data_IF_791253047167
#
_entry.id   IF_791253047167
#
_cell.length_a   1.000
_cell.length_b   1.000
_cell.length_c   1.000
_cell.angle_alpha   90.00
_cell.angle_beta   90.00
_cell.angle_gamma   90.00
#
_symmetry.space_group_name_H-M   'P 1'
#
loop_
_entity.id
_entity.type
_entity.pdbx_description
1 polymer ?
#
# COMPACT_ATOMS: atom_id res chain seq x y z
N UNK A 1 -21.87 5.32 68.07
CA UNK A 1 -22.45 4.59 67.19
C UNK A 1 -21.36 4.32 66.26
N UNK A 2 -20.74 3.09 66.71
CA UNK A 2 -19.30 2.43 65.88
C UNK A 2 -19.89 1.79 64.63
N UNK A 3 -19.39 2.17 63.17
CA UNK A 3 -19.80 0.86 62.10
C UNK A 3 -18.27 0.72 61.61
N UNK A 4 -18.42 -1.19 62.02
CA UNK A 4 -17.82 -1.69 61.46
C UNK A 4 -17.17 -1.69 60.27
N UNK A 5 -16.00 -2.15 59.82
CA UNK A 5 -15.75 -2.25 58.15
C UNK A 5 -15.51 -3.78 58.57
N UNK A 6 -16.67 -4.77 57.57
CA UNK A 6 -16.19 -5.94 57.01
C UNK A 6 -15.46 -6.01 55.83
N UNK A 7 -14.13 -6.91 56.13
CA UNK A 7 -13.18 -7.25 55.14
C UNK A 7 -13.80 -8.62 54.42
N UNK A 8 -13.65 -7.78 52.92
CA UNK A 8 -14.13 -9.56 51.72
C UNK A 8 -12.73 -9.82 51.74
N UNK A 9 -12.56 -11.15 52.24
CA UNK A 9 -11.32 -12.16 51.82
C UNK A 9 -11.90 -12.89 50.38
N UNK A 10 -11.22 -12.33 49.52
CA UNK A 10 -11.34 -12.97 48.40
C UNK A 10 -10.68 -14.79 48.30
N UNK A 11 -11.35 -15.43 47.75
CA UNK A 11 -10.67 -16.67 47.45
C UNK A 11 -10.09 -16.93 46.06
N UNK A 12 -8.85 -17.31 46.28
CA UNK A 12 -8.01 -17.61 44.42
C UNK A 12 -8.62 -19.06 44.53
N UNK A 13 -9.08 -19.57 43.48
CA UNK A 13 -9.21 -20.94 42.58
C UNK A 13 -8.31 -21.06 41.53
N UNK A 14 -7.71 -21.62 42.19
CA UNK A 14 -6.44 -22.51 41.57
C UNK A 14 -6.94 -23.96 40.44
N UNK A 15 -7.17 -23.42 39.38
CA UNK A 15 -7.29 -24.37 38.51
C UNK A 15 -6.34 -24.51 37.36
N UNK A 16 -5.31 -25.43 37.63
CA UNK A 16 -4.57 -26.02 37.27
C UNK A 16 -5.16 -27.36 36.07
N UNK A 17 -4.29 -27.56 34.72
CA UNK A 17 -4.69 -28.42 33.91
C UNK A 17 -4.80 -29.63 33.82
N UNK A 18 -5.44 -30.63 33.89
CA UNK A 18 -5.55 -31.95 34.21
C UNK A 18 -4.98 -32.04 32.47
N UNK A 19 -3.42 -32.96 32.96
CA UNK A 19 -3.40 -33.61 31.99
C UNK A 19 -3.76 -34.80 31.60
N UNK A 20 -4.25 -34.58 30.08
CA UNK A 20 -4.72 -35.75 29.23
C UNK A 20 -3.89 -37.09 28.96
N UNK A 21 -3.82 -38.26 29.60
CA UNK A 21 -3.08 -39.52 29.22
C UNK A 21 -3.78 -39.99 27.91
N UNK A 22 -2.73 -39.84 26.37
CA UNK A 22 -2.27 -40.48 25.49
C UNK A 22 -2.62 -41.77 25.63
N UNK A 23 -3.95 -42.95 25.41
CA UNK A 23 -4.14 -43.71 25.54
C UNK A 23 -3.71 -44.37 23.99
N UNK A 24 -2.48 -45.10 23.88
CA UNK A 24 -1.80 -45.92 22.77
C UNK A 24 -2.61 -46.85 22.32
N UNK A 25 -3.68 -46.76 21.37
CA UNK A 25 -4.61 -47.45 20.55
C UNK A 25 -3.67 -48.33 19.40
N UNK A 26 -4.11 -49.84 19.54
CA UNK A 26 -3.18 -50.80 19.25
C UNK A 26 -3.27 -50.60 17.37
N UNK A 27 -2.26 -50.80 16.76
CA UNK A 27 -2.04 -51.55 15.25
C UNK A 27 -2.72 -52.67 15.39
N UNK A 28 -3.93 -52.60 14.56
CA UNK A 28 -4.36 -54.01 14.25
C UNK A 28 -3.98 -53.80 12.62
N UNK A 29 -2.70 -54.40 12.31
CA UNK A 29 -2.22 -55.03 10.76
C UNK A 29 -3.02 -55.65 10.14
N UNK A 30 -3.21 -55.43 8.98
CA UNK A 30 -4.08 -56.43 7.93
C UNK A 30 -3.15 -56.24 7.21
N UNK A 31 -2.29 -56.99 6.22
CA UNK A 31 -1.80 -57.03 5.05
C UNK A 31 -3.01 -57.15 3.94
N UNK A 32 -2.75 -56.51 3.27
CA UNK A 32 -3.53 -57.12 1.73
C UNK A 32 -2.68 -56.54 0.70
N UNK A 33 -2.02 -57.20 0.08
CA UNK A 33 -1.32 -57.04 -0.96
C UNK A 33 -2.25 -57.53 -2.38
N UNK A 34 -1.94 -55.83 -2.98
CA UNK A 34 -2.08 -56.16 -4.34
C UNK A 34 -1.55 -55.68 -5.48
N UNK A 35 -0.27 -56.32 -5.84
CA UNK A 35 0.80 -55.69 -6.83
C UNK A 35 -0.08 -55.30 -7.99
N UNK A 36 0.52 -54.00 -8.54
CA UNK A 36 -0.36 -53.36 -10.27
C UNK A 36 0.93 -52.91 -10.70
N UNK A 37 1.66 -53.58 -11.35
CA UNK A 37 3.29 -53.44 -12.18
C UNK A 37 2.58 -51.65 -12.67
N UNK A 38 2.94 -51.01 -12.77
CA UNK A 38 3.20 -50.07 -13.48
C UNK A 38 4.69 -49.21 -13.88
N UNK A 39 5.18 -49.85 -14.93
CA UNK A 39 6.36 -49.41 -15.78
C UNK A 39 6.51 -47.84 -15.35
N UNK A 40 7.49 -47.34 -14.87
CA UNK A 40 7.84 -45.68 -14.78
C UNK A 40 9.15 -45.83 -15.59
N UNK A 41 9.08 -45.15 -16.78
CA UNK A 41 10.27 -45.29 -17.71
C UNK A 41 10.16 -43.54 -17.38
N UNK A 42 11.45 -43.07 -16.61
CA UNK A 42 11.82 -42.08 -16.36
C UNK A 42 12.89 -41.57 -17.64
N UNK A 43 12.53 -40.87 -18.14
CA UNK A 43 13.20 -40.35 -19.36
C UNK A 43 13.42 -39.47 -18.79
N UNK A 44 15.40 -39.05 -18.54
CA UNK A 44 16.04 -37.95 -18.27
C UNK A 44 15.68 -36.41 -19.47
N UNK A 45 15.22 -35.56 -19.03
CA UNK A 45 15.37 -34.22 -19.92
C UNK A 45 16.46 -33.39 -19.36
N UNK A 46 17.58 -32.95 -19.64
CA UNK A 46 18.32 -31.76 -19.10
C UNK A 46 18.35 -30.81 -20.07
N UNK A 47 18.44 -29.77 -19.68
CA UNK A 47 18.30 -28.34 -20.23
C UNK A 47 19.68 -28.01 -21.00
N UNK A 48 19.96 -28.18 -22.24
CA UNK A 48 20.74 -27.68 -22.93
C UNK A 48 21.31 -26.25 -22.69
N UNK A 49 22.41 -26.12 -21.75
CA UNK A 49 22.47 -24.69 -21.72
C UNK A 49 22.83 -24.29 -23.39
N UNK A 50 22.27 -23.01 -23.98
CA UNK A 50 22.89 -22.18 -24.88
C UNK A 50 23.34 -21.13 -24.34
N UNK A 51 24.45 -21.22 -24.59
CA UNK A 51 25.71 -19.93 -24.63
C UNK A 51 25.65 -19.09 -25.54
N UNK A 52 25.05 -17.74 -25.82
CA UNK A 52 24.80 -17.02 -26.24
C UNK A 52 26.11 -15.76 -25.90
N UNK A 53 27.11 -15.27 -26.39
CA UNK A 53 28.01 -14.61 -26.56
C UNK A 53 27.31 -12.92 -26.52
N UNK A 54 27.44 -12.11 -25.12
CA UNK A 54 27.03 -10.74 -25.47
C UNK A 54 28.65 -10.21 -25.00
N UNK A 55 29.27 -9.12 -26.38
CA UNK A 55 30.43 -8.85 -26.33
C UNK A 55 30.02 -7.27 -26.23
N UNK A 56 31.11 -6.98 -24.72
CA UNK A 56 32.13 -5.97 -24.70
C UNK A 56 31.53 -4.60 -25.40
N UNK A 57 30.93 -3.21 -24.84
CA UNK A 57 31.51 -2.06 -25.33
C UNK A 57 30.94 -1.16 -26.98
N UNK A 58 30.54 -0.11 -26.40
CA UNK A 58 30.00 0.78 -27.37
C UNK A 58 29.59 2.06 -26.42
N UNK A 59 29.87 3.05 -25.87
CA UNK A 59 29.20 4.21 -25.24
C UNK A 59 29.52 5.59 -26.15
N UNK A 60 28.87 5.70 -27.05
CA UNK A 60 28.25 6.69 -28.24
C UNK A 60 27.67 7.80 -27.83
N UNK A 61 28.23 8.93 -27.36
CA UNK A 61 27.54 9.93 -27.65
C UNK A 61 26.29 10.33 -27.73
N UNK A 62 25.57 11.01 -27.49
CA UNK A 62 25.00 12.06 -27.45
C UNK A 62 24.65 13.37 -26.84
N UNK A 63 24.79 14.48 -27.86
CA UNK A 63 25.25 16.15 -27.40
C UNK A 63 23.87 16.22 -26.38
N UNK A 64 24.39 17.31 -25.45
CA UNK A 64 23.86 18.62 -24.83
C UNK A 64 22.68 19.36 -25.48
N UNK A 65 21.55 19.13 -24.99
CA UNK A 65 20.85 20.40 -25.64
C UNK A 65 20.70 21.14 -24.06
N UNK A 66 21.11 22.38 -23.70
CA UNK A 66 21.50 23.10 -22.49
C UNK A 66 19.75 24.26 -22.51
N UNK A 67 18.63 22.95 -22.02
CA UNK A 67 17.72 23.92 -21.74
C UNK A 67 17.57 24.62 -20.40
N UNK A 68 17.78 26.25 -20.67
CA UNK A 68 17.84 27.02 -19.07
C UNK A 68 16.23 27.13 -19.07
N UNK A 69 15.71 25.86 -17.87
CA UNK A 69 14.11 26.19 -17.34
C UNK A 69 14.61 27.47 -16.28
N UNK A 70 14.30 28.33 -15.78
CA UNK A 70 14.02 29.15 -15.48
C UNK A 70 12.91 28.07 -14.29
N UNK A 71 13.83 28.27 -13.23
CA UNK A 71 13.00 27.43 -12.01
C UNK A 71 11.92 28.32 -11.38
N UNK A 72 10.89 27.74 -12.07
CA UNK A 72 9.30 28.12 -11.20
C UNK A 72 9.70 27.22 -10.22
N UNK A 73 9.04 27.76 -8.82
CA UNK A 73 9.32 27.32 -7.53
C UNK A 73 8.03 26.11 -7.68
N UNK A 74 7.77 24.89 -7.97
CA UNK A 74 7.27 23.94 -7.78
C UNK A 74 7.18 23.70 -6.17
N UNK A 75 6.96 24.58 -5.34
CA UNK A 75 6.28 24.22 -4.46
C UNK A 75 5.49 22.74 -4.41
N UNK A 76 5.56 21.56 -4.24
CA UNK A 76 4.72 20.89 -4.22
C UNK A 76 3.63 20.67 -3.20
N UNK A 77 2.78 21.63 -2.99
CA UNK A 77 1.50 21.53 -2.71
C UNK A 77 0.61 20.70 -3.22
N UNK A 78 0.76 19.05 -2.95
CA UNK A 78 -0.07 18.47 -2.95
C UNK A 78 -0.52 18.56 -1.87
N UNK A 79 -1.25 19.25 -1.28
CA UNK A 79 -2.01 20.03 0.12
C UNK A 79 -2.78 18.69 0.18
N UNK A 80 -2.34 17.53 0.50
CA UNK A 80 -3.28 16.82 1.26
C UNK A 80 -4.59 17.30 2.45
N UNK A 81 -4.01 18.45 2.65
CA UNK A 81 -5.03 19.01 3.65
C UNK A 81 -6.42 19.32 3.35
N UNK A 82 -7.15 18.74 2.12
CA UNK A 82 -8.32 18.95 2.03
C UNK A 82 -9.11 17.42 2.06
N UNK A 83 -8.08 16.44 2.02
CA UNK A 83 -8.59 14.79 2.57
C UNK A 83 -9.53 15.43 3.79
N UNK A 84 -11.07 15.68 3.59
CA UNK A 84 -12.45 15.60 4.97
C UNK A 84 -12.12 14.34 5.18
N UNK A 85 -11.28 14.28 6.35
CA UNK A 85 -11.73 13.07 7.71
C UNK A 85 -13.29 12.83 7.83
N UNK A 86 -13.49 11.61 6.55
CA UNK A 86 -15.02 11.07 7.26
C UNK A 86 -15.19 11.24 8.76
N UNK A 87 -15.87 11.96 8.94
CA UNK A 87 -16.85 12.32 10.57
C UNK A 87 -16.91 11.20 11.02
N UNK A 88 -17.39 9.75 10.73
CA UNK A 88 -17.44 8.13 10.79
C UNK A 88 -16.94 7.66 11.81
N UNK A 89 -15.52 7.71 11.86
CA UNK A 89 -14.54 7.34 12.89
C UNK A 89 -14.58 8.14 13.90
N UNK A 90 -15.03 9.04 14.22
CA UNK A 90 -14.71 9.90 15.41
C UNK A 90 -15.90 9.85 16.30
N UNK A 91 -15.49 9.34 17.86
CA UNK A 91 -16.08 9.20 19.13
C UNK A 91 -16.91 10.43 19.08
N UNK A 92 -18.33 10.09 19.19
CA UNK A 92 -19.46 10.82 19.99
C UNK A 92 -18.95 11.83 21.20
N UNK A 93 -18.46 11.27 22.20
CA UNK A 93 -17.56 12.27 22.78
C UNK A 93 -16.14 11.47 23.12
N UNK A 94 -15.03 12.79 22.90
CA UNK A 94 -13.71 12.59 24.09
C UNK A 94 -13.27 13.48 24.90
N UNK A 95 -12.97 13.31 26.13
CA UNK A 95 -12.76 13.86 26.98
C UNK A 95 -11.28 14.13 27.24
N UNK A 96 -10.83 15.96 26.43
CA UNK A 96 -9.58 16.18 26.22
C UNK A 96 -9.09 16.49 27.54
N UNK A 97 -10.12 16.75 28.48
CA UNK A 97 -9.42 17.28 30.07
C UNK A 97 -8.58 16.64 30.56
N UNK A 98 -9.31 15.00 30.20
CA UNK A 98 -9.00 13.70 31.08
C UNK A 98 -7.69 13.36 30.55
N UNK A 99 -7.26 13.10 28.87
CA UNK A 99 -5.93 13.42 28.48
C UNK A 99 -5.09 14.22 29.11
N UNK A 100 -5.54 15.83 28.92
CA UNK A 100 -4.17 16.73 30.04
C UNK A 100 -3.93 16.52 31.57
N UNK A 101 -4.79 15.78 31.99
CA UNK A 101 -4.75 15.40 33.38
C UNK A 101 -3.54 14.34 33.64
N UNK A 102 -2.45 13.39 32.71
CA UNK A 102 -2.62 12.60 31.96
C UNK A 102 -1.35 12.92 30.70
N UNK A 103 -0.60 14.41 30.81
CA UNK A 103 0.46 14.57 30.29
C UNK A 103 1.61 13.90 30.48
N UNK A 104 2.20 13.34 29.77
CA UNK A 104 3.65 12.79 29.72
C UNK A 104 4.77 14.00 30.36
N UNK A 105 4.96 13.99 31.20
CA UNK A 105 6.34 14.45 30.92
C UNK A 105 7.52 14.00 30.87
N UNK A 106 8.62 14.33 30.14
CA UNK A 106 9.58 13.28 29.39
C UNK A 106 10.83 14.51 29.09
N UNK A 107 11.95 14.17 29.41
CA UNK A 107 12.97 15.11 28.36
C UNK A 107 13.36 14.86 27.24
N UNK A 108 13.26 13.85 26.37
CA UNK A 108 12.90 13.79 25.24
C UNK A 108 11.56 13.01 25.05
N UNK A 109 11.53 13.89 23.54
CA UNK A 109 10.45 13.88 22.54
C UNK A 109 10.35 11.96 22.50
N UNK A 110 8.86 11.30 22.89
CA UNK A 110 8.27 10.38 22.89
C UNK A 110 7.90 9.42 21.48
N UNK A 111 8.73 9.95 20.42
CA UNK A 111 8.41 9.31 19.18
C UNK A 111 9.71 9.41 17.93
N UNK A 112 10.38 10.52 18.68
CA UNK A 112 11.92 10.77 17.92
C UNK A 112 12.93 10.48 18.66
N UNK A 113 12.91 10.44 20.06
CA UNK A 113 13.97 11.03 20.84
C UNK A 113 14.77 12.02 21.17
N UNK A 114 14.55 12.94 20.06
CA UNK A 114 15.20 14.26 20.43
C UNK A 114 15.06 14.82 21.97
N UNK A 115 16.25 15.17 22.34
CA UNK A 115 15.93 15.78 23.81
C UNK A 115 15.26 17.12 23.39
N UNK A 116 14.87 18.19 24.46
CA UNK A 116 14.07 18.93 24.69
C UNK A 116 15.30 20.18 25.19
N UNK A 117 15.12 21.44 24.35
CA UNK A 117 15.98 22.23 25.04
C UNK A 117 15.45 23.65 24.95
N UNK A 118 15.99 25.23 25.24
CA UNK A 118 14.97 25.87 25.03
C UNK A 118 14.36 26.35 23.94
N UNK A 119 15.38 25.79 22.60
CA UNK A 119 14.90 26.20 21.67
C UNK A 119 13.63 25.17 20.83
N UNK A 120 14.04 23.65 21.38
CA UNK A 120 12.98 22.83 21.10
C UNK A 120 12.04 22.59 22.38
N UNK A 121 10.87 23.60 22.16
CA UNK A 121 9.85 23.71 23.29
C UNK A 121 8.89 22.06 23.60
N UNK A 122 8.64 21.66 24.08
CA UNK A 122 8.23 20.72 25.34
C UNK A 122 6.81 20.66 24.21
N UNK A 123 5.66 19.64 23.60
CA UNK A 123 4.51 19.82 23.27
C UNK A 123 3.52 18.40 24.47
N UNK A 124 2.05 18.32 23.98
CA UNK A 124 1.84 17.12 24.39
C UNK A 124 0.84 16.85 23.36
N UNK A 125 0.73 15.55 23.08
CA UNK A 125 -0.35 15.13 22.44
C UNK A 125 -1.73 15.27 22.82
N UNK A 126 -3.39 16.12 22.32
CA UNK A 126 -4.60 15.98 22.49
C UNK A 126 -5.10 14.23 23.09
N UNK A 127 -4.40 13.44 22.36
CA UNK A 127 -5.01 12.05 21.89
C UNK A 127 -4.36 11.18 23.03
N UNK A 128 -3.00 10.79 22.77
CA UNK A 128 -2.64 9.88 23.41
C UNK A 128 -1.82 10.46 24.72
N UNK A 129 -1.25 11.68 24.87
CA UNK A 129 -0.51 12.38 26.26
C UNK A 129 0.49 12.68 25.85
N UNK A 130 1.49 12.19 25.18
CA UNK A 130 2.59 11.66 25.32
C UNK A 130 3.63 13.03 24.64
N UNK A 131 4.30 13.38 25.29
CA UNK A 131 5.48 14.70 25.10
C UNK A 131 5.96 14.62 24.11
N UNK A 132 5.91 15.43 23.10
CA UNK A 132 6.56 15.53 21.29
C UNK A 132 6.81 16.64 21.21
N UNK A 133 8.42 16.93 20.12
CA UNK A 133 8.73 18.29 19.96
C UNK A 133 7.22 18.54 18.90
N UNK A 134 7.78 20.15 17.96
CA UNK A 134 6.46 20.74 16.97
C UNK A 134 6.93 19.87 15.89
N UNK A 135 8.02 19.31 15.43
CA UNK A 135 8.15 18.12 14.00
C UNK A 135 7.00 17.50 14.34
N UNK A 136 7.05 16.50 15.52
CA UNK A 136 6.58 14.99 15.51
C UNK A 136 4.93 15.62 15.93
N UNK A 137 4.21 16.35 15.92
CA UNK A 137 3.25 17.54 16.50
C UNK A 137 2.49 18.80 16.24
N UNK A 138 3.05 18.71 14.59
CA UNK A 138 2.45 19.71 13.63
C UNK A 138 0.88 19.97 13.69
N UNK A 139 0.52 18.61 13.38
CA UNK A 139 -1.02 18.28 12.76
C UNK A 139 -1.94 18.28 13.91
N UNK A 140 -3.02 19.29 13.10
CA UNK A 140 -4.67 19.11 13.76
C UNK A 140 -5.59 18.56 13.51
N UNK A 141 -6.17 17.82 14.38
CA UNK A 141 -7.65 17.16 14.23
C UNK A 141 -8.57 17.33 15.38
N UNK A 142 -9.51 16.99 14.73
CA UNK A 142 -10.71 16.77 15.34
C UNK A 142 -11.09 15.42 16.11
N UNK A 143 -11.14 15.35 17.66
CA UNK A 143 -11.12 14.22 18.05
C UNK A 143 -12.67 13.45 18.66
N UNK A 144 -13.36 14.07 18.40
CA UNK A 144 -15.01 13.95 18.71
C UNK A 144 -15.91 14.74 17.97
N UNK A 145 -17.19 13.92 17.70
CA UNK A 145 -17.76 14.13 16.79
C UNK A 145 -18.86 15.59 17.54
N UNK A 146 -18.89 15.90 18.44
CA UNK A 146 -19.27 17.30 18.88
C UNK A 146 -18.26 18.12 19.25
N UNK A 147 -17.16 17.86 18.75
CA UNK A 147 -16.13 19.23 18.98
C UNK A 147 -15.92 19.55 17.70
N UNK A 148 -15.81 21.46 17.78
CA UNK A 148 -15.73 21.92 17.02
C UNK A 148 -14.39 22.29 16.62
N UNK A 149 -13.76 22.17 17.71
CA UNK A 149 -11.97 22.85 17.51
C UNK A 149 -11.62 21.45 16.79
N UNK A 150 -10.20 22.19 16.39
CA UNK A 150 -9.14 21.06 16.18
C UNK A 150 -8.18 21.30 17.48
N UNK A 151 -7.55 20.01 17.68
CA UNK A 151 -6.36 19.72 18.80
C UNK A 151 -5.10 19.25 18.37
N UNK A 152 -4.05 19.24 19.22
CA UNK A 152 -2.41 19.07 18.55
C UNK A 152 -2.84 17.10 18.81
N UNK A 153 -2.49 16.77 17.36
CA UNK A 153 -1.90 15.30 17.58
C UNK A 153 -0.58 15.33 17.20
N UNK A 154 0.12 13.96 17.96
CA UNK A 154 1.71 14.01 17.20
C UNK A 154 0.93 12.62 15.59
N UNK A 155 2.02 12.54 15.13
CA UNK A 155 2.28 11.83 13.55
C UNK A 155 1.41 11.02 13.94
N UNK A 156 1.97 9.88 14.58
CA UNK A 156 1.54 8.22 15.39
C UNK A 156 -0.01 8.68 15.04
N UNK A 157 -0.31 9.44 16.08
CA UNK A 157 -2.32 9.77 16.76
C UNK A 157 -2.97 10.07 14.64
N UNK A 158 -2.49 11.10 14.34
CA UNK A 158 -2.89 11.41 13.04
C UNK A 158 -3.00 10.25 11.52
N UNK A 159 -1.99 9.50 11.66
CA UNK A 159 -1.78 8.49 10.96
C UNK A 159 -3.08 7.08 11.88
N UNK A 160 -3.08 7.41 12.68
CA UNK A 160 -4.25 6.07 12.92
C UNK A 160 -5.45 6.77 12.74
N UNK A 161 -5.46 7.91 12.56
CA UNK A 161 -7.29 8.70 12.39
C UNK A 161 -6.97 8.68 11.14
N UNK A 162 -6.64 9.07 10.19
CA UNK A 162 -6.28 8.19 8.82
C UNK A 162 -6.95 7.35 8.26
N UNK A 163 -6.03 6.05 8.77
CA UNK A 163 -6.49 5.00 8.40
C UNK A 163 -7.30 4.11 9.26
N UNK A 164 -7.89 4.75 9.91
CA UNK A 164 -9.13 4.46 10.84
C UNK A 164 -10.42 3.34 9.54
N UNK A 165 -10.69 4.20 8.32
CA UNK A 165 -11.35 3.68 7.68
C UNK A 165 -11.02 2.62 6.95
N UNK A 166 -9.69 2.18 6.85
CA UNK A 166 -8.97 1.49 6.16
C UNK A 166 -8.81 0.06 6.90
N UNK A 167 -8.38 0.51 8.33
CA UNK A 167 -8.22 -0.66 9.23
C UNK A 167 -9.91 -1.60 9.60
N UNK A 168 -10.89 -0.67 9.40
CA UNK A 168 -12.46 -0.88 9.77
C UNK A 168 -12.63 -2.08 8.59
N UNK A 169 -12.33 -1.24 7.10
CA UNK A 169 -12.84 -2.07 5.90
C UNK A 169 -12.28 -3.18 5.97
N UNK A 170 -10.41 -3.69 6.43
CA UNK A 170 -9.50 -4.58 6.49
C UNK A 170 -10.23 -5.62 7.34
N UNK A 171 -10.69 -5.09 8.61
CA UNK A 171 -11.29 -6.07 9.73
C UNK A 171 -12.69 -6.48 9.23
N UNK A 172 -13.29 -6.04 8.39
CA UNK A 172 -14.89 -6.59 7.58
C UNK A 172 -14.15 -7.54 6.58
N UNK A 173 -13.55 -7.45 5.77
CA UNK A 173 -13.36 -7.93 4.69
C UNK A 173 -12.61 -10.00 5.66
N UNK A 174 -11.65 -9.60 6.45
CA UNK A 174 -11.01 -10.77 7.49
C UNK A 174 -12.37 -11.06 8.04
N UNK A 175 -12.92 -10.23 8.20
CA UNK A 175 -14.33 -11.18 9.24
C UNK A 175 -15.22 -12.32 7.93
N UNK A 176 -15.60 -11.19 6.62
CA UNK A 176 -16.34 -12.13 5.96
C UNK A 176 -15.39 -13.29 5.30
N UNK A 177 -14.18 -13.15 4.94
CA UNK A 177 -13.65 -14.29 4.82
C UNK A 177 -13.46 -15.43 6.06
N UNK A 178 -13.60 -15.53 7.58
CA UNK A 178 -13.72 -15.95 8.82
C UNK A 178 -14.97 -16.84 8.48
N UNK A 179 -15.82 -16.21 8.58
CA UNK A 179 -17.45 -16.71 7.82
C UNK A 179 -17.77 -17.51 6.63
N UNK A 180 -17.24 -17.18 5.82
CA UNK A 180 -16.75 -18.27 4.51
C UNK A 180 -16.38 -19.48 5.05
N UNK A 181 -15.11 -19.29 5.61
CA UNK A 181 -14.39 -20.50 5.93
C UNK A 181 -15.02 -21.56 6.86
N UNK A 182 -15.73 -20.48 7.86
CA UNK A 182 -16.45 -21.45 8.97
C UNK A 182 -17.52 -22.06 8.19
N UNK A 183 -18.64 -21.38 7.28
CA UNK A 183 -19.27 -22.19 6.48
C UNK A 183 -19.11 -23.27 5.41
N UNK A 184 -17.97 -23.17 4.73
CA UNK A 184 -17.41 -24.19 4.29
C UNK A 184 -16.75 -25.62 5.13
N UNK A 185 -16.15 -25.67 6.45
CA UNK A 185 -16.17 -26.16 7.27
C UNK A 185 -17.31 -27.46 7.34
N UNK A 186 -18.15 -25.96 7.61
CA UNK A 186 -19.43 -26.80 8.08
C UNK A 186 -20.04 -27.81 7.22
N UNK A 187 -20.17 -27.57 5.72
CA UNK A 187 -20.72 -28.07 4.27
C UNK A 187 -19.57 -29.59 4.60
N UNK A 188 -18.59 -29.28 4.67
CA UNK A 188 -17.05 -30.46 4.74
C UNK A 188 -16.99 -31.40 5.53
N UNK A 189 -18.31 -30.70 7.27
CA UNK A 189 -18.35 -31.98 8.49
C UNK A 189 -19.84 -32.95 7.66
N UNK A 190 -20.81 -31.83 7.29
CA UNK A 190 -21.89 -32.48 6.82
C UNK A 190 -21.81 -33.89 5.56
N UNK A 191 -20.89 -33.29 4.71
CA UNK A 191 -20.87 -34.41 3.53
C UNK A 191 -19.74 -35.41 4.10
N UNK A 192 -18.87 -35.35 5.21
CA UNK A 192 -18.42 -36.35 5.66
C UNK A 192 -19.12 -37.54 6.80
N UNK A 193 -19.98 -36.74 7.13
CA UNK A 193 -20.82 -37.94 7.74
C UNK A 193 -21.71 -38.74 6.40
N UNK A 194 -22.39 -37.91 5.70
CA UNK A 194 -23.28 -38.90 4.51
C UNK A 194 -22.41 -39.44 4.11
N UNK A 195 -21.43 -39.65 3.86
CA UNK A 195 -20.50 -40.38 3.33
C UNK A 195 -19.64 -41.76 3.99
N UNK A 196 -19.92 -41.28 5.21
CA UNK A 196 -20.19 -42.53 6.70
C UNK A 196 -21.00 -43.19 6.87
N UNK A 197 -22.28 -42.59 6.30
CA UNK A 197 -23.68 -43.68 6.74
C UNK A 197 -24.18 -44.44 5.76
N UNK A 198 -23.85 -43.84 4.20
CA UNK A 198 -24.15 -44.81 3.19
C UNK A 198 -23.35 -46.27 3.05
N UNK A 199 -22.91 -47.23 3.67
CA UNK A 199 -21.99 -48.32 3.55
C UNK A 199 -22.69 -48.72 4.38
N UNK A 200 -23.74 -49.10 3.63
CA UNK A 200 -24.27 -50.57 3.51
C UNK A 200 -24.87 -50.88 2.20
N UNK A 201 -24.48 -51.18 1.25
CA UNK A 201 -24.89 -51.40 -0.31
C UNK A 201 -25.18 -52.95 -0.32
N UNK A 202 -26.84 -53.18 -0.38
CA UNK A 202 -27.31 -54.17 -0.91
C UNK A 202 -27.03 -54.15 -2.46
N UNK A 203 -26.32 -55.79 -2.89
CA UNK A 203 -26.32 -56.02 -4.49
C UNK A 203 -27.40 -55.27 -5.06
N UNK A 204 -27.94 -54.42 -5.76
CA UNK A 204 -28.75 -54.62 -7.34
C UNK A 204 -27.83 -53.53 -8.26
N UNK A 205 -27.14 -54.12 -9.40
CA UNK A 205 -26.26 -53.81 -9.87
C UNK A 205 -26.35 -52.88 -11.02
N UNK A 206 -27.72 -52.70 -11.85
CA UNK A 206 -28.32 -52.12 -13.10
C UNK A 206 -28.51 -50.44 -12.56
N UNK A 207 -29.26 -49.65 -11.47
CA UNK A 207 -29.82 -48.59 -11.15
C UNK A 207 -28.13 -48.24 -10.29
N UNK A 208 -27.58 -48.70 -10.00
CA UNK A 208 -26.41 -48.11 -9.60
C UNK A 208 -25.29 -47.28 -10.80
N UNK A 209 -25.53 -48.43 -11.37
CA UNK A 209 -24.58 -47.87 -12.45
C UNK A 209 -24.76 -46.51 -13.23
N UNK A 210 -26.11 -46.18 -13.15
CA UNK A 210 -26.44 -44.87 -13.80
C UNK A 210 -26.13 -43.79 -12.76
N UNK A 211 -26.24 -44.25 -11.38
CA UNK A 211 -26.15 -43.27 -10.58
C UNK A 211 -24.83 -42.55 -10.23
N UNK A 212 -23.88 -43.77 -10.82
CA UNK A 212 -22.44 -43.43 -10.56
C UNK A 212 -22.15 -42.94 -11.89
N UNK A 213 -22.06 -43.04 -13.09
CA UNK A 213 -21.82 -42.34 -14.13
C UNK A 213 -22.47 -40.97 -13.85
N UNK A 214 -23.57 -40.46 -13.58
CA UNK A 214 -24.70 -39.35 -13.31
C UNK A 214 -23.33 -38.34 -12.18
N UNK A 215 -22.85 -39.11 -11.14
CA UNK A 215 -21.42 -38.12 -10.38
C UNK A 215 -20.31 -38.60 -11.05
N UNK A 216 -20.18 -39.45 -11.68
CA UNK A 216 -18.77 -38.92 -12.55
C UNK A 216 -18.49 -37.96 -13.38
N UNK A 217 -20.39 -37.95 -13.86
CA UNK A 217 -20.01 -36.58 -14.80
C UNK A 217 -19.91 -35.26 -13.96
N UNK A 218 -20.60 -35.01 -12.75
CA UNK A 218 -20.96 -34.54 -12.31
C UNK A 218 -19.66 -33.52 -11.22
N UNK A 219 -18.61 -34.45 -11.16
CA UNK A 219 -16.78 -34.41 -10.21
C UNK A 219 -16.86 -33.82 -11.51
N UNK A 220 -16.65 -34.49 -12.56
CA UNK A 220 -15.64 -34.14 -13.92
C UNK A 220 -15.90 -32.33 -14.19
N UNK A 221 -17.11 -32.31 -13.92
CA UNK A 221 -17.32 -30.89 -14.11
C UNK A 221 -16.94 -29.92 -13.32
N UNK A 222 -17.32 -30.60 -11.96
CA UNK A 222 -16.65 -29.31 -10.94
C UNK A 222 -15.39 -29.41 -11.05
N UNK A 223 -14.41 -30.45 -11.02
CA UNK A 223 -13.01 -30.57 -11.28
C UNK A 223 -12.27 -29.76 -12.63
N UNK A 224 -13.06 -29.59 -13.49
CA UNK A 224 -12.39 -28.45 -14.48
C UNK A 224 -13.05 -26.88 -14.08
N UNK A 225 -14.11 -26.90 -13.25
CA UNK A 225 -14.21 -25.51 -12.69
C UNK A 225 -13.62 -24.86 -11.56
N UNK A 226 -12.68 -25.65 -11.09
CA UNK A 226 -12.02 -25.70 -10.28
C UNK A 226 -10.51 -25.53 -10.56
N UNK A 227 -10.10 -26.27 -11.94
CA UNK A 227 -9.10 -26.17 -12.44
C UNK A 227 -8.63 -24.51 -13.36
N UNK A 228 -9.80 -24.11 -13.89
CA UNK A 228 -10.56 -23.16 -14.32
C UNK A 228 -10.13 -21.54 -12.97
N UNK A 229 -10.53 -22.00 -12.44
CA UNK A 229 -10.67 -20.92 -11.19
C UNK A 229 -9.07 -20.99 -10.45
N UNK A 230 -8.41 -22.04 -10.54
CA UNK A 230 -6.75 -22.21 -10.31
C UNK A 230 -5.96 -21.42 -11.53
N UNK A 231 -6.43 -21.84 -12.71
CA UNK A 231 -5.48 -21.05 -14.00
C UNK A 231 -5.86 -18.96 -13.99
N UNK A 232 -7.10 -18.84 -13.13
CA UNK A 232 -7.14 -17.46 -13.55
C UNK A 232 -6.41 -16.74 -12.15
N UNK A 233 -7.05 -17.82 -10.92
CA UNK A 233 -5.96 -17.15 -10.05
C UNK A 233 -4.58 -16.85 -9.99
N UNK A 234 -3.56 -18.03 -10.72
CA UNK A 234 -2.61 -18.07 -10.50
C UNK A 234 -1.98 -16.67 -12.26
N UNK A 235 -2.93 -16.12 -12.61
CA UNK A 235 -3.09 -15.35 -13.69
C UNK A 235 -2.82 -13.96 -12.76
N UNK A 236 -4.06 -13.94 -12.19
CA UNK A 236 -4.11 -12.63 -11.14
C UNK A 236 -2.70 -12.29 -9.88
N UNK A 237 -2.26 -13.80 -9.87
CA UNK A 237 -0.91 -13.66 -8.89
C UNK A 237 0.20 -13.33 -9.52
N UNK A 238 0.40 -13.61 -11.03
CA UNK A 238 1.53 -12.94 -11.78
C UNK A 238 1.49 -11.32 -11.73
N UNK A 239 0.01 -10.92 -12.36
CA UNK A 239 0.15 -10.09 -12.49
C UNK A 239 0.07 -8.87 -11.07
N UNK A 240 -0.13 -9.02 -9.79
CA UNK A 240 0.39 -8.60 -8.51
C UNK A 240 1.84 -8.51 -8.33
N UNK A 241 2.56 -9.66 -9.31
CA UNK A 241 3.66 -9.58 -8.83
C UNK A 241 4.59 -8.89 -9.44
N UNK A 242 3.72 -8.63 -10.84
CA UNK A 242 4.70 -7.19 -12.12
C UNK A 242 4.11 -6.26 -11.39
N UNK A 243 2.76 -5.37 -10.91
CA UNK A 243 2.83 -4.52 -10.37
C UNK A 243 3.19 -4.08 -9.32
N UNK A 244 3.89 -5.00 -7.88
CA UNK A 244 4.37 -5.01 -7.22
C UNK A 244 6.05 -4.43 -7.68
N UNK A 245 6.63 -5.31 -8.65
CA UNK A 245 8.36 -4.68 -9.58
C UNK A 245 7.89 -3.47 -9.97
N UNK A 246 6.86 -3.44 -10.29
CA UNK A 246 7.07 -1.73 -11.33
C UNK A 246 7.09 -0.82 -9.93
N UNK A 247 5.95 -0.99 -9.17
CA UNK A 247 6.41 -0.08 -7.94
C UNK A 247 7.70 -0.04 -7.50
N UNK A 248 8.28 -1.15 -7.12
CA UNK A 248 10.08 -0.87 -6.55
C UNK A 248 10.69 -0.34 -7.71
N UNK A 249 10.54 -0.59 -8.65
CA UNK A 249 11.76 0.17 -9.80
C UNK A 249 10.83 1.95 -9.89
N UNK A 250 9.95 2.15 -9.68
CA UNK A 250 9.27 3.87 -9.21
C UNK A 250 9.81 4.43 -8.20
N UNK A 251 9.92 3.32 -7.01
CA UNK A 251 10.79 3.99 -5.99
C UNK A 251 12.20 4.31 -5.58
N UNK A 252 12.93 3.34 -6.67
CA UNK A 252 14.41 3.51 -7.13
C UNK A 252 14.65 5.06 -7.84
N UNK A 253 13.78 4.85 -8.78
CA UNK A 253 13.47 6.10 -9.79
C UNK A 253 13.88 7.35 -8.78
N UNK A 254 12.56 7.49 -7.68
CA UNK A 254 12.37 8.48 -6.87
C UNK A 254 13.88 8.73 -5.83
N UNK A 255 14.46 7.79 -6.08
CA UNK A 255 15.39 7.82 -4.45
C UNK A 255 16.27 8.61 -5.53
N UNK A 256 16.36 8.13 -6.90
CA UNK A 256 18.06 8.75 -8.00
C UNK A 256 17.61 10.17 -8.36
N UNK A 257 16.30 10.60 -8.04
CA UNK A 257 16.03 11.95 -8.25
C UNK A 257 16.41 13.06 -7.20
N UNK A 258 16.14 12.19 -6.22
CA UNK A 258 15.91 12.58 -4.49
C UNK A 258 18.03 13.28 -4.51
N UNK A 259 18.66 12.10 -5.07
CA UNK A 259 20.07 12.02 -4.85
C UNK A 259 20.40 13.32 -5.79
N UNK A 260 19.84 13.24 -7.48
CA UNK A 260 20.01 14.50 -8.31
C UNK A 260 20.34 15.85 -8.02
N UNK A 261 18.72 15.66 -7.27
CA UNK A 261 18.12 17.54 -6.91
C UNK A 261 19.77 17.66 -5.87
N UNK A 262 19.51 16.96 -4.63
CA UNK A 262 20.57 17.34 -3.52
C UNK A 262 21.93 17.84 -4.00
N UNK A 263 22.52 16.79 -5.59
CA UNK A 263 23.69 17.44 -5.82
C UNK A 263 23.48 18.58 -6.75
N UNK A 264 22.77 18.76 -7.55
CA UNK A 264 22.19 20.09 -7.81
C UNK A 264 22.33 21.69 -7.40
N UNK A 265 21.59 21.13 -6.13
CA UNK A 265 21.52 22.28 -4.99
C UNK A 265 22.87 22.31 -4.42
N UNK A 266 23.90 21.33 -4.31
CA UNK A 266 25.13 21.93 -3.55
C UNK A 266 26.35 22.18 -4.94
N UNK A 267 25.89 22.33 -5.92
CA UNK A 267 26.38 22.79 -7.08
C UNK A 267 26.22 24.44 -7.23
N UNK A 268 24.84 24.17 -7.30
CA UNK A 268 24.38 25.68 -6.93
C UNK A 268 24.89 26.80 -6.23
N UNK A 269 25.16 26.05 -4.69
CA UNK A 269 25.80 26.93 -3.40
C UNK A 269 27.04 27.17 -4.09
N UNK A 270 27.43 26.32 -4.42
CA UNK A 270 29.32 26.62 -4.58
C UNK A 270 29.48 27.29 -5.88
N UNK A 271 28.53 27.49 -6.83
CA UNK A 271 28.62 28.46 -7.92
C UNK A 271 28.24 29.81 -6.86
N UNK A 272 27.24 30.14 -5.94
CA UNK A 272 27.02 31.02 -5.42
C UNK A 272 28.23 31.61 -4.72
N UNK A 273 29.08 30.72 -4.32
CA UNK A 273 30.14 31.19 -3.52
C UNK A 273 31.02 31.49 -4.56
N UNK A 274 31.45 31.04 -5.26
CA UNK A 274 32.47 31.55 -6.51
C UNK A 274 31.87 32.65 -6.99
N UNK A 275 30.38 33.03 -7.37
CA UNK A 275 29.76 34.36 -8.01
C UNK A 275 30.27 35.68 -6.57
N UNK A 276 30.02 35.00 -5.27
CA UNK A 276 30.42 35.91 -3.83
C UNK A 276 31.71 36.39 -3.84
N UNK A 277 32.58 35.35 -3.83
CA UNK A 277 34.28 35.96 -3.94
C UNK A 277 34.63 36.68 -5.20
N UNK A 278 33.79 36.33 -6.27
CA UNK A 278 34.30 37.40 -7.39
C UNK A 278 33.67 38.65 -7.10
N UNK A 279 32.68 38.80 -6.78
CA UNK A 279 31.73 40.13 -6.31
C UNK A 279 33.06 40.84 -5.15
N UNK A 280 33.19 39.96 -4.39
CA UNK A 280 34.10 41.05 -2.92
C UNK A 280 35.54 41.21 -3.94
N UNK A 281 36.30 40.49 -4.70
CA UNK A 281 37.47 41.16 -5.60
C UNK A 281 37.07 41.98 -6.49
N UNK A 282 35.94 42.64 -7.11
CA UNK A 282 35.65 43.53 -7.89
C UNK A 282 35.25 44.40 -6.64
N UNK A 283 35.04 44.53 -5.65
CA UNK A 283 34.46 45.65 -4.46
C UNK A 283 36.04 46.40 -4.35
N UNK A 284 37.17 45.08 -4.39
CA UNK A 284 38.40 45.61 -4.05
C UNK A 284 38.62 46.09 -5.35
N UNK A 285 38.75 45.80 -6.40
CA UNK A 285 39.64 46.43 -7.17
C UNK A 285 38.74 47.95 -7.96
N UNK A 286 37.90 48.15 -7.49
CA UNK A 286 37.04 49.80 -8.12
C UNK A 286 36.11 50.14 -6.62
N UNK A 287 36.78 50.95 -5.79
CA UNK A 287 36.16 51.29 -4.45
C UNK A 287 34.70 52.15 -4.81
N UNK A 288 34.64 52.40 -6.05
CA UNK A 288 33.39 53.21 -6.65
C UNK A 288 32.31 52.09 -7.19
N UNK A 289 32.92 50.81 -7.15
CA UNK A 289 31.99 50.46 -8.14
C UNK A 289 30.57 49.79 -7.49
N UNK A 290 30.09 50.39 -6.15
CA UNK A 290 28.82 50.32 -5.67
C UNK A 290 28.06 51.77 -6.28
N UNK A 291 29.19 52.78 -6.38
CA UNK A 291 28.42 53.83 -7.68
C UNK A 291 28.42 53.43 -8.96
N UNK A 292 29.07 52.57 -9.78
CA UNK A 292 28.89 52.55 -10.92
C UNK A 292 27.21 51.14 -10.89
N UNK A 293 27.16 50.30 -10.15
CA UNK A 293 26.38 49.60 -10.37
C UNK A 293 24.89 50.76 -10.31
N UNK A 294 24.64 51.15 -9.36
CA UNK A 294 24.18 52.41 -9.33
C UNK A 294 23.33 53.13 -9.89
N UNK A 295 24.14 53.52 -11.36
CA UNK A 295 24.51 54.04 -12.46
C UNK A 295 24.00 53.27 -13.58
N UNK A 296 24.25 52.20 -13.78
CA UNK A 296 23.65 51.18 -14.29
C UNK A 296 22.45 50.25 -14.39
N UNK A 297 21.88 50.46 -12.94
CA UNK A 297 20.69 50.23 -12.55
C UNK A 297 19.74 51.77 -12.99
N UNK A 298 20.04 52.65 -12.49
CA UNK A 298 18.99 53.48 -13.09
C UNK A 298 19.49 54.08 -14.58
N UNK A 299 20.63 53.72 -15.02
CA UNK A 299 20.30 54.00 -16.76
C UNK A 299 19.40 52.45 -17.03
N UNK A 300 18.70 51.68 -16.72
CA UNK A 300 18.51 50.45 -17.15
C UNK A 300 16.82 50.90 -16.97
N UNK A 301 16.91 51.49 -15.91
CA UNK A 301 15.43 51.81 -15.21
C UNK A 301 14.77 53.29 -16.06
N UNK A 302 15.74 54.14 -16.99
CA UNK A 302 15.47 54.84 -17.07
C UNK A 302 14.95 54.84 -18.85
N UNK A 303 15.82 53.57 -19.65
CA UNK A 303 15.24 53.08 -20.86
C UNK A 303 13.92 52.39 -20.37
N UNK A 304 12.87 53.48 -20.96
CA UNK A 304 11.75 52.84 -20.92
C UNK A 304 11.32 51.49 -21.61
N UNK A 305 11.21 50.53 -21.83
CA UNK A 305 10.70 49.44 -22.71
C UNK A 305 9.73 49.76 -23.29
N UNK A 306 10.45 50.52 -24.72
CA UNK A 306 9.28 50.27 -26.00
C UNK A 306 8.83 48.43 -25.90
N UNK A 307 8.06 47.91 -25.25
CA UNK A 307 8.22 46.89 -25.27
C UNK A 307 7.12 46.58 -27.17
N UNK A 308 8.04 45.92 -27.38
CA UNK A 308 7.80 45.54 -28.45
C UNK A 308 6.97 44.07 -28.42
N UNK A 309 6.11 43.67 -28.75
CA UNK A 309 5.43 42.31 -28.64
C UNK A 309 6.26 41.17 -28.25
N UNK A 310 6.85 40.61 -27.47
CA UNK A 310 7.22 39.22 -27.00
C UNK A 310 5.95 38.09 -27.12
N UNK A 311 5.55 37.67 -28.08
CA UNK A 311 4.39 36.79 -28.87
C UNK A 311 5.00 35.29 -27.40
N UNK A 312 3.99 35.22 -26.81
CA UNK A 312 3.32 34.29 -25.98
C UNK A 312 4.59 32.75 -26.22
N UNK A 313 5.56 32.95 -25.28
CA UNK A 313 5.97 31.25 -24.85
C UNK A 313 5.08 30.53 -23.80
N UNK A 314 3.64 29.98 -24.64
CA UNK A 314 3.25 28.93 -23.72
C UNK A 314 4.13 28.20 -23.19
N UNK A 315 3.69 27.92 -21.86
CA UNK A 315 4.42 26.82 -21.31
C UNK A 315 4.20 24.98 -21.93
N UNK A 316 5.09 24.41 -22.00
CA UNK A 316 4.79 22.87 -22.85
C UNK A 316 3.36 22.58 -21.76
N UNK A 317 2.35 22.31 -22.83
CA UNK A 317 1.37 21.31 -22.77
C UNK A 317 1.89 20.26 -22.21
N UNK A 318 1.45 19.56 -21.21
CA UNK A 318 1.07 18.47 -20.82
C UNK A 318 0.45 17.47 -21.67
N UNK A 319 0.81 16.74 -22.38
CA UNK A 319 -0.23 15.60 -23.36
C UNK A 319 -1.65 15.53 -22.58
N UNK A 320 -2.28 15.85 -23.19
CA UNK A 320 -3.71 15.43 -22.49
C UNK A 320 -4.18 14.79 -23.47
N UNK A 321 -3.88 13.77 -24.12
CA UNK A 321 -4.07 12.75 -24.82
C UNK A 321 -3.61 11.33 -24.09
N UNK A 322 -2.42 11.75 -23.53
CA UNK A 322 -1.91 10.96 -22.92
C UNK A 322 -2.74 10.73 -21.18
N UNK A 323 -2.83 11.33 -21.31
CA UNK A 323 -2.95 11.58 -19.43
C UNK A 323 -4.44 11.11 -19.66
N UNK A 324 -5.63 11.23 -20.88
CA UNK A 324 -6.98 10.89 -21.14
C UNK A 324 -6.65 9.08 -21.15
N UNK A 325 -5.73 8.80 -22.39
CA UNK A 325 -5.70 7.44 -22.01
C UNK A 325 -4.92 6.31 -21.13
N UNK A 326 -4.85 6.68 -20.57
CA UNK A 326 -4.42 6.63 -18.85
C UNK A 326 -5.86 6.27 -18.38
N UNK A 327 -6.60 6.91 -18.23
CA UNK A 327 -7.95 7.43 -17.49
C UNK A 327 -8.76 6.53 -18.05
N UNK A 328 -9.15 6.54 -19.31
CA UNK A 328 -9.81 5.31 -19.84
C UNK A 328 -9.06 3.84 -19.87
N UNK A 329 -7.90 3.64 -19.39
CA UNK A 329 -7.39 2.22 -19.20
C UNK A 329 -7.92 1.87 -17.70
N UNK A 330 -7.88 2.80 -17.47
CA UNK A 330 -8.38 2.37 -15.68
C UNK A 330 -9.76 2.45 -15.52
N UNK A 331 -10.82 3.49 -16.29
CA UNK A 331 -11.91 3.28 -16.54
C UNK A 331 -12.29 1.34 -16.99
N UNK A 332 -11.79 1.18 -17.70
CA UNK A 332 -12.06 -0.08 -18.16
C UNK A 332 -11.26 -1.27 -17.14
N UNK A 333 -10.44 -0.73 -16.68
CA UNK A 333 -10.28 -2.03 -15.50
C UNK A 333 -11.01 -1.96 -14.36
N UNK A 334 -11.33 -0.72 -13.98
CA UNK A 334 -12.55 -0.79 -12.75
C UNK A 334 -13.57 -1.19 -13.48
N UNK A 335 -14.34 -1.06 -14.40
CA UNK A 335 -15.72 -2.08 -15.12
C UNK A 335 -15.57 -3.34 -15.13
N UNK A 336 -14.39 -4.29 -15.15
CA UNK A 336 -14.10 -5.14 -15.19
C UNK A 336 -14.10 -6.51 -14.06
N UNK A 337 -13.95 -5.20 -12.87
CA UNK A 337 -13.67 -5.45 -11.68
C UNK A 337 -15.35 -5.57 -10.76
N UNK A 338 -15.91 -4.33 -11.08
CA UNK A 338 -17.24 -4.71 -10.91
C UNK A 338 -18.45 -5.17 -11.31
N UNK A 339 -18.41 -6.07 -12.86
CA UNK A 339 -18.58 -6.97 -13.20
C UNK A 339 -18.04 -8.50 -12.37
N UNK A 340 -16.89 -8.50 -11.97
CA UNK A 340 -16.45 -9.96 -11.23
C UNK A 340 -17.23 -9.87 -9.90
N UNK A 341 -17.80 -8.80 -9.53
CA UNK A 341 -18.19 -8.59 -7.91
C UNK A 341 -19.87 -8.40 -8.08
N UNK A 342 -20.18 -8.41 -9.25
CA UNK A 342 -21.85 -8.10 -9.15
C UNK A 342 -22.16 -9.91 -8.89
N UNK A 343 -22.94 -9.62 -7.73
CA UNK A 343 -23.81 -10.93 -6.98
C UNK A 343 -24.88 -10.95 -8.00
N UNK A 344 -24.85 -12.25 -9.31
CA UNK A 344 -25.76 -12.62 -9.62
C UNK A 344 -25.10 -13.86 -10.47
N UNK A 345 -25.61 -15.05 -10.96
CA UNK A 345 -25.61 -16.01 -11.52
C UNK A 345 -25.21 -15.58 -13.67
N UNK A 346 -23.87 -15.61 -13.63
CA UNK A 346 -23.50 -15.24 -14.95
C UNK A 346 -23.96 -16.47 -16.14
N UNK A 347 -24.71 -17.04 -16.33
CA UNK A 347 -24.75 -17.93 -17.54
C UNK A 347 -23.51 -17.92 -18.30
N UNK A 348 -23.51 -19.49 -18.27
CA UNK A 348 -21.96 -19.98 -19.03
C UNK A 348 -22.26 -19.04 -21.04
N UNK A 349 -23.43 -18.84 -20.97
CA UNK A 349 -23.33 -18.19 -22.55
C UNK A 349 -23.10 -16.98 -22.76
N UNK A 350 -23.23 -15.38 -21.31
CA UNK A 350 -23.00 -14.33 -21.47
C UNK A 350 -21.44 -13.86 -21.41
N UNK A 351 -20.67 -15.18 -20.33
CA UNK A 351 -19.17 -15.43 -20.21
C UNK A 351 -18.28 -15.03 -22.18
N UNK A 352 -19.00 -15.83 -23.47
CA UNK A 352 -18.70 -15.91 -24.10
C UNK A 352 -18.62 -14.68 -25.38
N UNK A 353 -19.26 -13.93 -24.51
CA UNK A 353 -19.46 -12.86 -25.83
C UNK A 353 -18.21 -11.25 -25.10
N UNK A 354 -17.61 -11.92 -24.63
CA UNK A 354 -16.07 -10.89 -24.24
C UNK A 354 -15.26 -11.21 -24.75
N UNK A 355 -14.79 -11.00 -25.67
CA UNK A 355 -13.79 -11.54 -26.88
C UNK A 355 -12.98 -10.35 -26.88
N UNK A 356 -11.70 -10.21 -26.20
CA UNK A 356 -10.59 -9.09 -26.31
C UNK A 356 -10.25 -8.78 -27.25
N UNK A 357 -10.38 -8.32 -28.36
CA UNK A 357 -9.70 -7.52 -29.68
C UNK A 357 -8.26 -7.69 -29.55
N UNK A 358 -7.33 -8.36 -29.30
CA UNK A 358 -5.66 -8.30 -29.02
C UNK A 358 -5.17 -7.35 -30.34
N UNK A 359 -5.53 -6.90 -30.75
CA UNK A 359 -5.16 -6.01 -32.14
C UNK A 359 -4.33 -4.48 -32.01
N UNK A 360 -4.76 -3.95 -31.04
CA UNK A 360 -3.98 -2.74 -30.80
C UNK A 360 -2.90 -2.54 -29.75
N UNK A 361 -1.86 -2.85 -30.15
CA UNK A 361 -0.43 -3.49 -29.51
C UNK A 361 0.56 -3.41 -30.51
N UNK A 362 0.51 -2.19 -31.71
CA UNK A 362 1.88 -1.98 -32.80
C UNK A 362 2.34 -0.31 -31.80
#
# INVERSE_FOLDING_TARGET
>A
METKCESLASSESDDSPKKLELKKSKTIGSSLFLAADRKNTLSTFLPQARSGNMSIFDPGRNSLSRGSIQGSAYQSTFSISNLKVKSSNLPEHFDVKSVKKNYHDSETCQLCDKKFTLFIKKKNCNRCSRCICSDCGDNRRVLSLSDKKKYRVCDRCDFKLENSDFENKYKSILKAESDTISIQNSIIQKLTKELDEDVYIPDNTVEREQEKNEFDEKFNNDLETLQFINRNHTFYQKNLINANKRITDLDRNIENLKVKKKTSIEERKEMELKCKKKLETLKEKHPNYEQFIKDLLQNLESEDPAIGEVENLTPPVLDTDALNAVRKSLERQNKAVEFLNAPGQISAKEAQSINFDEEDSQ
#
